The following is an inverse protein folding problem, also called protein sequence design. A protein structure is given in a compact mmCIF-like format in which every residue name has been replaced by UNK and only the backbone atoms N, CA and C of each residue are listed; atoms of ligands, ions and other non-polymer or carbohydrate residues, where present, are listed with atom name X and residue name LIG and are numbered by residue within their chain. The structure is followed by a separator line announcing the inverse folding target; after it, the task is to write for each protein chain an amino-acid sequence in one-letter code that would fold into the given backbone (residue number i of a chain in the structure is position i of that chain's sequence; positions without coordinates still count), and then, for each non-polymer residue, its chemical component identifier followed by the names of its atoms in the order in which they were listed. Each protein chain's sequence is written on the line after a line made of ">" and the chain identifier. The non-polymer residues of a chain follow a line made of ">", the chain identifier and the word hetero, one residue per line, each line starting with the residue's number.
data_IF_074847067488
#
_entry.id   IF_074847067488
#
_cell.length_a   1.000
_cell.length_b   1.000
_cell.length_c   1.000
_cell.angle_alpha   90.00
_cell.angle_beta   90.00
_cell.angle_gamma   90.00
#
_symmetry.space_group_name_H-M   'P 1'
#
loop_
_entity.id
_entity.type
_entity.pdbx_description
1 polymer ?
#
# COMPACT_ATOMS: atom_id res chain seq x y z
N UNK A 1 -21.44 4.07 18.59
CA UNK A 1 -20.47 3.29 18.07
C UNK A 1 -21.36 1.65 18.82
N UNK A 2 -21.90 1.58 19.27
CA UNK A 2 -22.03 -0.30 19.22
C UNK A 2 -22.87 -0.73 17.51
N UNK A 3 -24.00 -0.15 17.34
CA UNK A 3 -24.45 -0.35 16.11
C UNK A 3 -23.59 -0.52 14.74
N UNK A 4 -22.95 0.59 14.84
CA UNK A 4 -21.91 0.60 13.79
C UNK A 4 -20.72 -0.73 13.84
N UNK A 5 -20.13 -0.78 14.71
CA UNK A 5 -19.31 -1.94 15.18
C UNK A 5 -20.03 -3.59 14.57
N UNK A 6 -21.37 -3.40 15.37
CA UNK A 6 -22.04 -4.26 15.34
C UNK A 6 -22.56 -5.19 13.21
N UNK A 7 -23.06 -3.61 12.99
CA UNK A 7 -22.75 -3.86 11.18
C UNK A 7 -21.40 -4.26 10.58
N UNK A 8 -20.55 -4.26 10.77
CA UNK A 8 -19.22 -4.19 10.57
C UNK A 8 -18.66 -5.24 10.38
N UNK A 9 -19.02 -5.97 11.80
CA UNK A 9 -18.58 -7.29 12.12
C UNK A 9 -19.81 -8.39 11.81
N UNK A 10 -20.91 -8.17 11.14
CA UNK A 10 -22.15 -9.23 10.87
C UNK A 10 -21.85 -9.04 9.25
N UNK A 11 -21.31 -7.85 8.55
CA UNK A 11 -20.62 -7.93 7.08
C UNK A 11 -19.49 -8.64 6.83
N UNK A 12 -18.35 -8.31 8.02
CA UNK A 12 -17.28 -9.39 7.98
C UNK A 12 -17.99 -10.59 7.94
N UNK A 13 -18.24 -10.92 9.08
CA UNK A 13 -18.76 -12.63 8.96
C UNK A 13 -19.49 -13.18 7.91
N UNK A 14 -20.28 -12.18 7.17
CA UNK A 14 -20.93 -12.99 5.80
C UNK A 14 -19.76 -13.13 4.99
N UNK A 15 -18.48 -12.47 4.64
CA UNK A 15 -17.97 -12.23 3.90
C UNK A 15 -16.90 -13.16 4.23
N UNK A 16 -16.62 -13.39 5.25
CA UNK A 16 -15.72 -14.63 5.49
C UNK A 16 -16.73 -15.88 5.28
N UNK A 17 -17.89 -16.05 5.57
CA UNK A 17 -18.23 -17.07 5.13
C UNK A 17 -19.00 -17.69 3.55
N UNK A 18 -18.86 -16.42 2.68
CA UNK A 18 -19.29 -16.15 1.61
C UNK A 18 -17.66 -16.43 0.58
N UNK A 19 -16.44 -16.34 1.45
CA UNK A 19 -15.13 -16.63 0.86
C UNK A 19 -14.95 -18.00 1.39
N UNK A 20 -15.37 -19.22 2.17
CA UNK A 20 -15.36 -20.23 2.56
C UNK A 20 -16.04 -21.05 1.93
N UNK A 21 -17.55 -20.58 1.70
CA UNK A 21 -18.38 -21.24 0.75
C UNK A 21 -17.37 -21.07 -0.80
N UNK A 22 -17.27 -20.44 -1.17
CA UNK A 22 -16.40 -20.32 -2.66
C UNK A 22 -15.57 -20.59 -2.68
N UNK A 23 -14.07 -21.14 -1.21
CA UNK A 23 -13.38 -21.96 -1.47
C UNK A 23 -13.69 -23.42 -1.29
N UNK A 24 -14.76 -23.58 -0.93
CA UNK A 24 -14.72 -25.16 -1.07
C UNK A 24 -15.50 -25.61 -2.28
N UNK A 25 -16.30 -24.20 -2.75
CA UNK A 25 -17.05 -24.67 -4.21
C UNK A 25 -15.95 -24.99 -5.36
N UNK A 26 -14.80 -23.74 -5.27
CA UNK A 26 -13.97 -23.80 -6.16
C UNK A 26 -13.07 -25.27 -6.22
N UNK A 27 -12.71 -25.86 -4.82
CA UNK A 27 -12.28 -26.99 -4.66
C UNK A 27 -12.63 -28.03 -4.98
N UNK A 28 -14.67 -28.20 -4.91
CA UNK A 28 -15.39 -29.41 -5.29
C UNK A 28 -15.07 -29.50 -6.77
N UNK A 29 -15.30 -28.36 -7.82
CA UNK A 29 -15.23 -28.15 -9.18
C UNK A 29 -13.58 -28.87 -9.47
N UNK A 30 -12.64 -28.10 -8.81
CA UNK A 30 -11.47 -28.48 -9.17
C UNK A 30 -10.87 -30.19 -9.10
N UNK A 31 -11.80 -30.56 -8.30
CA UNK A 31 -11.56 -32.04 -7.93
C UNK A 31 -12.18 -32.95 -8.94
N UNK A 32 -13.43 -32.12 -9.18
CA UNK A 32 -14.47 -33.00 -10.14
C UNK A 32 -14.31 -32.80 -11.80
N UNK A 33 -12.93 -31.61 -11.93
CA UNK A 33 -12.78 -32.16 -13.11
C UNK A 33 -12.18 -32.93 -13.67
N UNK A 34 -11.93 -34.04 -14.66
CA UNK A 34 -11.02 -34.98 -14.93
C UNK A 34 -10.00 -34.78 -15.92
N UNK A 35 -8.98 -34.85 -15.69
CA UNK A 35 -7.96 -34.11 -16.03
C UNK A 35 -7.12 -33.06 -15.16
N UNK A 36 -7.35 -33.17 -13.62
CA UNK A 36 -6.65 -32.00 -12.76
C UNK A 36 -6.07 -33.55 -11.99
N UNK A 37 -4.26 -33.69 -12.50
CA UNK A 37 -3.43 -34.54 -11.46
C UNK A 37 -2.76 -33.60 -10.97
N UNK A 38 -2.40 -33.70 -9.54
CA UNK A 38 -2.03 -32.92 -8.67
C UNK A 38 -0.52 -33.45 -8.44
N UNK A 39 0.47 -32.99 -9.14
CA UNK A 39 2.28 -33.53 -8.51
C UNK A 39 2.69 -32.56 -7.90
N UNK A 40 2.85 -33.05 -6.75
CA UNK A 40 4.21 -32.60 -5.64
C UNK A 40 5.15 -33.17 -5.90
N UNK A 41 6.19 -32.90 -5.97
CA UNK A 41 8.07 -33.74 -5.89
C UNK A 41 7.74 -34.66 -6.41
N UNK A 42 6.87 -34.75 -8.40
CA UNK A 42 7.11 -35.96 -8.72
C UNK A 42 6.09 -37.10 -8.62
N UNK A 43 5.42 -36.98 -7.14
CA UNK A 43 4.42 -37.91 -6.81
C UNK A 43 3.21 -37.20 -7.38
N UNK A 44 1.93 -38.16 -8.22
CA UNK A 44 1.05 -37.48 -8.03
C UNK A 44 0.08 -37.84 -7.18
N UNK A 45 -0.56 -36.90 -6.21
CA UNK A 45 -1.54 -36.81 -5.37
C UNK A 45 -2.82 -37.68 -6.13
N UNK A 46 -3.01 -38.86 -5.99
CA UNK A 46 -4.37 -39.64 -6.59
C UNK A 46 -5.45 -39.15 -5.33
N UNK A 47 -6.74 -38.41 -5.12
CA UNK A 47 -7.53 -38.57 -4.36
C UNK A 47 -7.69 -39.58 -3.54
N UNK A 48 -7.83 -40.84 -4.16
CA UNK A 48 -8.36 -42.24 -3.39
C UNK A 48 -7.11 -42.77 -2.68
N UNK A 49 -6.18 -42.31 -1.96
CA UNK A 49 -5.34 -42.73 -1.10
C UNK A 49 -4.62 -41.06 -0.08
N UNK A 50 -5.10 -40.14 0.19
CA UNK A 50 -5.41 -39.58 1.11
C UNK A 50 -5.03 -39.51 2.51
N UNK A 51 -3.28 -40.24 3.20
CA UNK A 51 -4.32 -40.41 4.77
C UNK A 51 -4.04 -39.41 5.56
N UNK A 52 -4.21 -39.50 7.23
CA UNK A 52 -4.33 -38.30 7.53
C UNK A 52 -3.24 -37.97 7.84
N UNK A 53 -1.76 -37.92 7.99
CA UNK A 53 -0.40 -37.24 7.55
C UNK A 53 -0.46 -36.34 6.22
N UNK A 54 -0.88 -36.62 5.38
CA UNK A 54 -1.06 -36.00 3.91
C UNK A 54 -1.85 -34.72 4.25
N UNK A 55 -3.29 -35.06 4.55
CA UNK A 55 -3.82 -34.11 4.73
C UNK A 55 -3.61 -33.18 6.13
N UNK A 56 -2.85 -33.17 7.09
CA UNK A 56 -2.64 -32.75 8.25
C UNK A 56 -0.75 -31.31 7.57
N UNK A 57 -0.26 -32.45 6.50
CA UNK A 57 0.32 -31.62 5.93
C UNK A 57 0.23 -30.47 4.88
N UNK A 58 -0.97 -30.74 3.82
CA UNK A 58 -1.65 -29.77 3.39
C UNK A 58 -2.44 -28.50 4.13
N UNK A 59 -3.07 -28.76 5.12
CA UNK A 59 -3.54 -27.97 5.88
C UNK A 59 -2.49 -27.23 6.40
N UNK A 60 -1.71 -27.54 6.97
CA UNK A 60 -0.41 -26.70 7.27
C UNK A 60 0.60 -26.14 6.26
N UNK A 61 0.49 -26.76 5.49
CA UNK A 61 1.28 -25.89 4.32
C UNK A 61 0.60 -24.95 3.66
N UNK A 62 -1.13 -24.96 3.43
CA UNK A 62 -1.94 -23.91 2.86
C UNK A 62 -1.94 -22.82 3.95
N UNK A 63 -2.06 -23.37 5.27
CA UNK A 63 -1.90 -22.56 6.39
C UNK A 63 -0.58 -21.30 6.33
N UNK A 64 0.63 -21.88 6.28
CA UNK A 64 2.17 -21.30 6.55
C UNK A 64 1.74 -20.53 5.48
N UNK A 65 1.64 -20.83 3.51
CA UNK A 65 1.04 -20.36 2.57
C UNK A 65 0.16 -18.79 2.68
N UNK A 66 -0.64 -18.83 3.65
CA UNK A 66 -1.60 -18.34 3.65
C UNK A 66 -1.63 -17.14 4.75
N UNK A 67 -0.21 -17.67 5.73
CA UNK A 67 0.18 -16.87 6.87
C UNK A 67 1.16 -15.82 6.04
N UNK A 68 1.90 -16.44 5.13
CA UNK A 68 3.09 -15.54 4.25
C UNK A 68 2.98 -14.52 3.23
N UNK A 69 1.73 -15.24 2.47
CA UNK A 69 0.98 -14.13 1.04
C UNK A 69 0.04 -13.33 1.94
N UNK A 70 -0.63 -13.61 3.28
CA UNK A 70 -1.55 -12.60 3.77
C UNK A 70 -0.65 -11.34 4.93
N UNK A 71 0.46 -12.04 5.47
CA UNK A 71 0.86 -10.98 5.98
C UNK A 71 2.26 -10.55 5.70
N UNK A 72 3.03 -11.78 5.68
CA UNK A 72 4.57 -11.25 5.26
C UNK A 72 5.07 -11.03 3.47
N UNK A 73 4.07 -10.89 2.38
CA UNK A 73 4.41 -10.50 1.49
C UNK A 73 4.15 -9.23 1.76
N UNK A 74 2.92 -8.51 2.16
CA UNK A 74 2.43 -7.25 2.04
C UNK A 74 3.73 -6.36 3.05
N UNK A 75 4.10 -6.90 4.00
CA UNK A 75 4.76 -6.21 4.92
C UNK A 75 6.30 -6.26 3.58
N UNK A 76 6.66 -6.92 3.92
CA UNK A 76 7.74 -7.18 2.57
C UNK A 76 7.75 -6.47 1.55
N UNK A 77 6.78 -6.11 0.79
CA UNK A 77 6.18 -4.86 -0.33
C UNK A 77 6.38 -3.53 0.57
N UNK A 78 5.68 -3.37 1.65
CA UNK A 78 5.54 -1.78 2.13
C UNK A 78 6.92 -1.38 2.91
N UNK A 79 8.05 -2.08 3.16
CA UNK A 79 9.18 -1.89 3.26
C UNK A 79 10.40 -2.10 2.36
N UNK A 80 10.27 -2.86 1.43
CA UNK A 80 11.03 -3.05 0.69
C UNK A 80 10.86 -2.39 -0.77
N UNK A 81 9.19 -1.62 -1.24
CA UNK A 81 9.05 -0.52 -2.21
C UNK A 81 8.44 0.34 -1.48
N UNK A 82 7.71 -0.14 -0.60
CA UNK A 82 7.01 1.33 -0.06
C UNK A 82 7.57 2.43 0.70
N UNK A 83 8.80 2.07 1.39
CA UNK A 83 9.44 2.84 2.12
C UNK A 83 10.68 3.31 1.47
N UNK A 84 11.23 2.93 0.39
CA UNK A 84 11.56 3.78 -0.86
C UNK A 84 11.10 4.71 -1.67
N UNK A 85 9.30 4.56 -1.89
CA UNK A 85 8.65 5.28 -2.40
C UNK A 85 8.11 6.19 -1.43
N UNK A 86 8.31 5.78 -0.17
CA UNK A 86 7.80 7.23 0.36
C UNK A 86 8.98 8.12 1.26
N UNK A 87 10.18 7.73 1.00
CA UNK A 87 11.23 8.60 1.55
C UNK A 87 11.37 9.40 0.09
N UNK A 88 11.30 8.81 -1.14
CA UNK A 88 11.34 9.68 -2.91
C UNK A 88 10.09 10.90 -2.30
N UNK A 89 8.86 10.12 -2.30
CA UNK A 89 7.63 11.07 -2.38
C UNK A 89 7.69 11.63 -1.35
N UNK A 90 8.55 11.91 -0.07
CA UNK A 90 8.98 12.66 0.95
C UNK A 90 9.65 14.04 0.56
N UNK A 91 10.58 13.14 -0.22
CA UNK A 91 11.91 14.48 -0.22
C UNK A 91 11.16 15.76 -1.35
N UNK A 92 10.48 14.85 -2.42
CA UNK A 92 9.62 15.46 -3.60
C UNK A 92 8.49 16.73 -2.67
N UNK A 93 7.72 16.00 -1.95
CA UNK A 93 6.89 17.17 -0.95
C UNK A 93 7.81 18.33 0.05
N UNK A 94 8.67 17.82 0.54
CA UNK A 94 9.57 18.87 1.16
C UNK A 94 10.09 20.08 0.20
N UNK A 95 10.38 19.54 -1.27
CA UNK A 95 11.13 20.24 -2.44
C UNK A 95 10.14 20.93 -2.32
N UNK A 96 8.67 21.01 -3.22
CA UNK A 96 7.42 21.42 -3.36
C UNK A 96 6.84 22.28 -2.20
N UNK A 97 7.34 22.16 -1.10
CA UNK A 97 7.17 22.99 0.62
C UNK A 97 8.11 24.27 0.46
N UNK A 98 9.47 23.79 0.43
CA UNK A 98 10.56 25.12 -0.21
C UNK A 98 10.33 26.15 -0.93
N UNK A 99 10.01 25.71 -2.36
CA UNK A 99 9.82 26.56 -3.25
C UNK A 99 8.50 27.51 -3.15
N UNK A 100 7.31 26.61 -3.19
CA UNK A 100 6.07 27.35 -2.39
C UNK A 100 6.19 28.60 -0.89
N UNK A 101 7.32 28.29 -0.12
CA UNK A 101 7.55 28.67 0.88
C UNK A 101 8.54 30.03 0.26
N UNK A 102 9.08 29.82 -0.84
CA UNK A 102 10.43 31.24 -1.04
C UNK A 102 9.48 31.98 -1.88
N UNK A 103 8.51 31.74 -2.57
CA UNK A 103 7.88 31.88 -3.72
C UNK A 103 6.75 32.90 -2.99
N UNK A 104 6.40 32.29 -1.71
CA UNK A 104 5.41 33.28 -0.99
C UNK A 104 6.33 34.13 -0.28
N UNK A 105 7.20 33.93 0.63
CA UNK A 105 7.82 34.96 1.33
C UNK A 105 8.63 36.23 -0.26
N UNK A 106 8.74 35.82 -1.16
CA UNK A 106 9.27 36.89 -2.54
C UNK A 106 8.03 37.64 -2.80
N UNK A 107 6.87 37.10 -3.11
CA UNK A 107 5.74 37.38 -3.65
C UNK A 107 5.09 38.08 -2.12
N UNK A 108 5.61 38.45 -0.78
CA UNK A 108 5.01 38.62 0.16
C UNK A 108 4.37 39.76 0.04
N UNK A 109 3.37 40.56 0.09
CA UNK A 109 2.83 42.06 0.18
C UNK A 109 3.55 42.52 1.15
N UNK A 110 3.85 41.92 2.00
CA UNK A 110 4.89 42.92 3.10
C UNK A 110 6.51 43.10 2.25
N UNK A 111 6.92 42.12 1.59
CA UNK A 111 8.34 42.47 0.77
C UNK A 111 8.35 43.53 -0.52
N UNK A 112 7.57 43.21 -1.06
CA UNK A 112 7.10 44.20 -2.03
C UNK A 112 6.43 45.55 -1.53
N UNK A 113 6.09 46.29 -0.21
CA UNK A 113 5.75 46.98 0.22
C UNK A 113 6.78 47.72 0.87
N UNK A 114 7.99 46.99 1.60
CA UNK A 114 9.34 47.55 1.89
C UNK A 114 10.18 47.77 0.19
N UNK A 115 10.31 46.85 -0.41
CA UNK A 115 11.02 47.03 -1.70
C UNK A 115 10.60 48.37 -2.50
N UNK A 116 9.29 48.86 -2.38
CA UNK A 116 8.44 50.35 -2.89
C UNK A 116 9.07 51.45 -1.92
N UNK A 117 8.49 51.17 -0.72
CA UNK A 117 9.52 52.12 0.21
C UNK A 117 11.18 52.36 0.10
N UNK A 118 11.51 51.83 0.16
CA UNK A 118 12.98 51.38 -0.17
C UNK A 118 13.43 52.38 -1.50
N UNK A 119 12.75 52.01 -2.90
CA UNK A 119 12.84 52.46 -4.13
C UNK A 119 12.38 53.85 -4.07
N UNK A 120 11.03 54.17 -3.11
CA UNK A 120 10.86 55.85 -3.16
C UNK A 120 11.71 56.31 -2.44
N UNK A 121 12.55 55.55 -1.01
CA UNK A 121 13.35 56.54 -0.17
C UNK A 121 14.90 56.27 -0.95
N UNK A 122 14.95 56.17 -1.92
CA UNK A 122 16.39 55.59 -2.74
C UNK A 122 16.67 56.97 -3.47
N UNK A 123 17.21 58.05 -2.58
CA UNK A 123 17.73 59.39 -3.62
C UNK A 123 18.02 58.85 -5.01
N UNK A 124 18.30 59.17 -6.06
CA UNK A 124 19.42 59.43 -7.34
C UNK A 124 20.71 59.63 -6.85
N UNK A 125 21.66 59.08 -7.24
CA UNK A 125 22.94 59.11 -6.62
C UNK A 125 23.00 60.10 -8.03
N UNK A 126 23.41 61.34 -8.29
CA UNK A 126 23.75 62.20 -9.28
C UNK A 126 25.30 61.37 -9.33
N UNK A 127 25.18 60.88 -10.80
CA UNK A 127 26.90 60.85 -11.04
C UNK A 127 27.29 61.62 -11.91
N UNK A 128 28.14 62.73 -10.96
CA UNK A 128 28.62 64.04 -11.59
C UNK A 128 30.04 63.51 -13.04
N UNK A 129 29.35 63.56 -13.65
CA UNK A 129 30.12 63.92 -15.01
C UNK A 129 31.47 65.23 -14.45
N UNK A 130 32.75 64.36 -14.50
CA UNK A 130 33.91 65.04 -14.67
C UNK A 130 34.52 65.07 -16.26
#
# INVERSE_FOLDING_TARGET
>A
MRTAFKVMLAFGLVMMLLASLAGVAIWHELASSPGLHITINDEELSAAGFGLGDFLGLVLGLGIAGVVVLLVVPVVLLFSIGLPLLIVGGVLALLCLLFSGIGAVLFSPLFLFGLLLWLILRKPRKIAKA
#
